data_IF_885058824692
#
_entry.id   IF_885058824692
#
_cell.length_a   1.000
_cell.length_b   1.000
_cell.length_c   1.000
_cell.angle_alpha   90.00
_cell.angle_beta   90.00
_cell.angle_gamma   90.00
#
_symmetry.space_group_name_H-M   'P 1'
#
loop_
_entity.id
_entity.type
_entity.pdbx_description
1 polymer ?
#
# COMPACT_ATOMS: atom_id res chain seq x y z
N UNK A 1 71.62 83.93 -4.72
CA UNK A 1 70.55 83.39 -4.90
C UNK A 1 71.23 81.64 -5.52
N UNK A 2 71.37 80.80 -4.55
CA UNK A 2 71.19 79.19 -4.84
C UNK A 2 70.34 78.46 -5.54
N UNK A 3 70.71 77.95 -6.40
CA UNK A 3 70.05 77.20 -7.03
C UNK A 3 69.92 75.80 -6.44
N UNK A 4 68.86 75.23 -6.46
CA UNK A 4 68.24 73.81 -5.81
C UNK A 4 68.53 72.57 -6.86
N UNK A 5 69.45 71.73 -6.15
CA UNK A 5 69.85 70.32 -6.90
C UNK A 5 68.92 69.48 -6.74
N UNK A 6 68.09 69.13 -7.52
CA UNK A 6 67.07 67.90 -7.89
C UNK A 6 67.79 66.48 -7.76
N UNK A 7 67.15 65.85 -6.98
CA UNK A 7 68.00 64.12 -6.88
C UNK A 7 66.81 63.13 -7.66
N UNK A 8 67.31 62.33 -8.52
CA UNK A 8 66.19 61.44 -9.31
C UNK A 8 65.62 60.42 -8.22
N UNK A 9 64.87 59.97 -8.29
CA UNK A 9 63.67 59.56 -7.23
C UNK A 9 63.77 57.56 -8.27
N UNK A 10 63.90 56.80 -7.16
CA UNK A 10 64.61 55.73 -7.87
C UNK A 10 62.93 54.74 -8.30
N UNK A 11 62.63 54.11 -8.77
CA UNK A 11 61.86 53.58 -9.48
C UNK A 11 62.16 52.30 -9.22
N UNK A 12 61.06 51.79 -8.15
CA UNK A 12 61.49 50.28 -7.99
C UNK A 12 59.69 49.17 -8.92
N UNK A 13 60.35 48.37 -9.26
CA UNK A 13 58.97 47.72 -10.08
C UNK A 13 58.60 46.86 -9.00
N UNK A 14 57.17 47.06 -8.65
CA UNK A 14 57.00 46.08 -7.84
C UNK A 14 56.07 44.81 -8.71
N UNK A 15 57.14 43.56 -8.90
CA UNK A 15 57.00 42.54 -9.78
C UNK A 15 55.28 41.71 -8.41
N UNK A 16 54.67 41.94 -8.86
CA UNK A 16 52.89 41.11 -8.81
C UNK A 16 53.41 39.52 -9.16
N UNK A 17 53.38 38.39 -8.12
CA UNK A 17 53.89 37.39 -8.29
C UNK A 17 52.40 36.61 -8.58
N UNK A 18 51.63 36.44 -9.74
CA UNK A 18 50.47 35.63 -10.06
C UNK A 18 50.92 34.62 -9.24
N UNK A 19 50.50 34.12 -8.20
CA UNK A 19 50.24 32.55 -8.25
C UNK A 19 49.07 31.84 -8.86
N UNK A 20 49.33 30.86 -9.38
CA UNK A 20 48.11 30.40 -10.25
C UNK A 20 48.10 29.11 -9.70
N UNK A 21 47.07 29.78 -8.85
CA UNK A 21 45.74 28.09 -7.97
C UNK A 21 45.64 27.11 -9.40
N UNK A 22 46.40 26.19 -9.71
CA UNK A 22 45.65 25.31 -10.66
C UNK A 22 44.76 24.21 -9.79
N UNK A 23 43.99 24.18 -10.41
CA UNK A 23 42.64 23.42 -9.87
C UNK A 23 42.96 22.02 -10.61
N UNK A 24 43.00 20.94 -9.71
CA UNK A 24 43.60 19.90 -10.14
C UNK A 24 42.02 18.69 -10.89
N UNK A 25 41.99 18.50 -11.24
CA UNK A 25 41.22 17.78 -12.45
C UNK A 25 40.81 16.09 -11.77
N UNK A 26 40.11 15.44 -12.07
CA UNK A 26 39.57 14.61 -11.18
C UNK A 26 38.46 13.45 -12.35
N UNK A 27 38.59 13.09 -12.94
CA UNK A 27 37.35 12.12 -13.91
C UNK A 27 37.39 11.13 -13.83
N UNK A 28 35.77 10.13 -13.48
CA UNK A 28 36.36 9.19 -13.59
C UNK A 28 34.91 8.83 -14.31
N UNK A 29 34.43 7.16 -14.02
CA UNK A 29 32.78 6.86 -14.32
C UNK A 29 32.00 5.98 -13.73
N UNK A 30 30.77 6.12 -13.30
CA UNK A 30 29.84 5.35 -12.40
C UNK A 30 28.95 4.32 -13.05
N UNK A 31 29.16 2.98 -12.49
CA UNK A 31 28.25 2.39 -13.49
C UNK A 31 27.56 1.19 -12.62
N UNK A 32 26.48 0.96 -12.71
CA UNK A 32 25.62 -0.35 -11.95
C UNK A 32 26.40 -1.35 -11.96
N UNK A 33 26.89 -2.35 -10.53
CA UNK A 33 27.56 -2.96 -10.46
C UNK A 33 26.61 -4.51 -11.22
N UNK A 34 25.57 -4.54 -10.83
CA UNK A 34 24.42 -5.32 -11.86
C UNK A 34 24.44 -5.25 -13.13
N UNK A 35 24.30 -4.43 -14.11
CA UNK A 35 23.87 -4.15 -14.99
C UNK A 35 25.26 -3.38 -15.82
N UNK A 36 25.83 -3.21 -15.43
CA UNK A 36 27.21 -2.50 -16.16
C UNK A 36 26.61 -0.95 -16.88
N UNK A 37 25.94 -0.90 -16.79
CA UNK A 37 25.24 0.74 -17.44
C UNK A 37 25.45 1.62 -16.40
N UNK A 38 25.46 3.08 -17.47
CA UNK A 38 26.36 3.94 -16.62
C UNK A 38 24.63 4.53 -15.88
N UNK A 39 25.82 5.19 -14.30
CA UNK A 39 24.66 6.13 -13.82
C UNK A 39 24.33 7.21 -13.80
N UNK A 40 23.42 8.18 -14.13
CA UNK A 40 23.26 9.17 -14.30
C UNK A 40 22.78 9.98 -12.78
N UNK A 41 23.70 11.55 -12.76
CA UNK A 41 22.55 12.00 -12.03
C UNK A 41 23.48 11.81 -10.04
N UNK A 42 24.54 11.02 -10.29
CA UNK A 42 25.01 10.15 -8.89
C UNK A 42 25.85 11.61 -8.27
N UNK A 43 25.55 12.04 -7.13
CA UNK A 43 26.24 13.26 -6.52
C UNK A 43 27.28 12.76 -5.55
N UNK A 44 28.81 13.70 -5.91
CA UNK A 44 29.82 13.21 -6.34
C UNK A 44 30.52 14.70 -5.28
N UNK A 45 31.19 14.24 -4.27
CA UNK A 45 31.27 14.90 -3.06
C UNK A 45 32.16 15.07 -2.68
N UNK A 46 33.28 15.95 -2.61
CA UNK A 46 34.80 15.91 -1.44
C UNK A 46 34.00 16.91 0.05
N UNK A 47 33.87 16.29 1.23
CA UNK A 47 33.41 16.72 2.39
C UNK A 47 34.58 17.96 3.04
N UNK A 48 35.97 17.82 2.71
CA UNK A 48 36.61 18.44 3.58
C UNK A 48 36.95 19.99 2.61
N UNK A 49 36.77 19.52 0.89
CA UNK A 49 36.90 20.85 0.10
C UNK A 49 35.32 21.74 0.53
N UNK A 50 34.22 21.11 0.57
CA UNK A 50 33.01 21.83 -0.09
C UNK A 50 32.37 21.71 -1.69
N UNK A 51 33.77 20.82 -2.38
CA UNK A 51 33.06 21.43 -3.40
C UNK A 51 32.79 19.54 -4.25
N UNK A 52 31.85 19.77 -5.46
CA UNK A 52 31.37 18.29 -5.51
C UNK A 52 30.52 18.92 -6.93
N UNK A 53 30.30 17.85 -7.64
CA UNK A 53 29.88 17.62 -9.26
C UNK A 53 28.73 16.71 -9.19
N UNK A 54 28.78 16.07 -10.57
CA UNK A 54 27.20 15.50 -11.12
C UNK A 54 27.75 14.38 -11.61
N UNK A 55 27.15 12.91 -12.04
CA UNK A 55 27.43 12.10 -13.40
C UNK A 55 26.55 12.66 -14.39
N UNK A 56 27.10 12.51 -15.82
CA UNK A 56 26.19 12.95 -17.01
C UNK A 56 25.33 11.70 -17.40
N UNK A 57 24.63 11.52 -18.43
CA UNK A 57 23.94 10.48 -18.68
C UNK A 57 25.11 9.36 -19.62
N UNK A 58 26.04 9.72 -19.42
CA UNK A 58 26.84 8.52 -19.59
C UNK A 58 27.67 7.76 -18.75
N UNK A 59 27.33 8.62 -17.69
CA UNK A 59 28.08 8.08 -15.80
C UNK A 59 29.05 8.86 -15.72
N UNK A 60 29.63 9.91 -16.67
CA UNK A 60 30.78 10.00 -16.81
C UNK A 60 31.07 11.63 -15.48
N UNK A 61 31.96 11.95 -14.85
CA UNK A 61 31.75 13.03 -14.08
C UNK A 61 33.40 14.29 -14.01
N UNK A 62 33.38 14.93 -13.62
CA UNK A 62 34.74 15.73 -13.51
C UNK A 62 34.56 16.61 -11.95
N UNK A 63 35.81 16.46 -11.45
CA UNK A 63 35.31 17.43 -10.33
C UNK A 63 37.06 17.97 -9.89
N UNK A 64 36.49 18.92 -9.46
CA UNK A 64 37.78 20.16 -9.61
C UNK A 64 38.05 20.32 -8.57
N UNK A 65 39.29 19.93 -8.00
CA UNK A 65 40.48 20.01 -6.48
C UNK A 65 40.73 21.51 -6.36
N UNK A 66 41.20 21.66 -5.26
CA UNK A 66 42.44 22.77 -5.16
C UNK A 66 43.81 22.24 -5.01
N UNK A 67 43.71 20.99 -4.60
CA UNK A 67 45.28 20.42 -3.88
C UNK A 67 44.84 19.33 -4.36
N UNK A 68 46.79 18.74 -4.33
CA UNK A 68 47.42 17.39 -4.61
C UNK A 68 47.48 16.42 -3.78
N UNK A 69 46.32 16.21 -2.78
CA UNK A 69 46.36 15.57 -1.51
C UNK A 69 45.35 13.88 -1.81
N UNK A 70 45.71 13.20 -1.33
CA UNK A 70 44.28 11.98 -1.06
C UNK A 70 43.08 12.40 -0.60
N UNK A 71 42.42 12.64 -1.72
CA UNK A 71 41.03 12.70 -1.35
C UNK A 71 39.74 11.26 -0.51
N UNK A 72 39.04 11.59 0.20
CA UNK A 72 37.96 10.89 0.18
C UNK A 72 36.52 11.06 -0.35
N UNK A 73 36.28 11.10 -1.58
CA UNK A 73 35.43 10.83 -2.22
C UNK A 73 34.13 10.30 -2.34
N UNK A 74 33.07 10.87 -1.64
CA UNK A 74 31.60 10.46 -1.44
C UNK A 74 30.90 10.15 -2.63
N UNK A 75 30.52 9.19 -2.96
CA UNK A 75 29.14 9.21 -4.26
C UNK A 75 28.15 8.81 -3.42
N UNK A 76 26.70 9.14 -3.69
CA UNK A 76 25.25 9.07 -3.22
C UNK A 76 24.38 9.24 -4.61
N UNK A 77 23.60 8.30 -4.37
CA UNK A 77 22.16 8.46 -5.16
C UNK A 77 21.19 7.51 -5.49
N UNK A 78 19.77 8.06 -5.32
CA UNK A 78 18.81 7.25 -4.36
C UNK A 78 18.26 6.28 -4.36
N UNK A 79 18.74 5.86 -5.25
CA UNK A 79 18.68 4.46 -6.06
C UNK A 79 20.18 3.19 -5.76
N UNK A 80 20.90 3.86 -5.54
CA UNK A 80 22.38 3.12 -4.71
C UNK A 80 23.09 3.19 -3.53
N UNK A 81 23.57 1.86 -3.15
CA UNK A 81 24.35 2.51 -1.76
C UNK A 81 25.56 3.28 -1.79
N UNK A 82 25.42 3.98 -0.54
CA UNK A 82 26.52 5.63 -0.73
C UNK A 82 27.99 4.69 -0.66
N UNK A 83 28.83 5.19 -1.67
CA UNK A 83 30.40 4.60 -1.59
C UNK A 83 31.20 6.09 -1.35
N UNK A 84 32.05 5.77 -0.38
CA UNK A 84 33.45 6.06 0.21
C UNK A 84 35.03 5.88 -0.57
N UNK A 85 35.33 6.91 -1.56
CA UNK A 85 36.57 5.93 -2.32
C UNK A 85 37.75 7.01 -2.15
N UNK A 86 38.84 6.60 -1.61
CA UNK A 86 40.02 7.18 -1.35
C UNK A 86 40.80 7.20 -2.51
N UNK A 87 41.12 8.07 -3.51
CA UNK A 87 41.84 8.82 -4.52
C UNK A 87 42.83 9.84 -4.45
N UNK A 88 43.84 9.93 -5.37
CA UNK A 88 44.85 10.97 -5.62
C UNK A 88 44.18 11.34 -7.10
N UNK A 89 44.58 12.83 -7.26
CA UNK A 89 44.15 13.69 -8.18
C UNK A 89 44.82 13.16 -9.78
N UNK A 90 44.56 12.76 -10.64
CA UNK A 90 44.90 12.43 -11.94
C UNK A 90 44.62 11.22 -12.84
N UNK A 91 44.44 10.27 -11.64
CA UNK A 91 43.76 8.99 -12.01
C UNK A 91 42.27 8.86 -12.29
N UNK A 92 42.10 8.01 -13.92
CA UNK A 92 40.52 7.91 -14.20
C UNK A 92 40.03 6.91 -13.17
N UNK A 93 38.70 7.05 -12.42
CA UNK A 93 38.25 6.12 -11.79
C UNK A 93 36.77 5.58 -12.18
N UNK A 94 36.87 4.14 -12.02
CA UNK A 94 35.58 3.74 -12.24
C UNK A 94 35.27 3.25 -10.58
N UNK A 95 33.92 4.09 -10.79
CA UNK A 95 33.26 3.64 -9.34
C UNK A 95 31.90 2.42 -9.79
N UNK A 96 31.68 1.74 -8.91
CA UNK A 96 30.93 0.47 -9.54
C UNK A 96 29.81 1.04 -7.90
N UNK A 97 28.56 0.61 -7.92
CA UNK A 97 27.72 1.39 -7.27
C UNK A 97 26.70 -0.11 -7.63
N UNK A 98 25.77 -0.33 -6.21
CA UNK A 98 25.63 -1.25 -5.97
C UNK A 98 23.60 -0.70 -5.61
N UNK A 99 23.14 -1.37 -6.38
CA UNK A 99 21.50 -0.76 -6.56
C UNK A 99 20.47 -1.07 -5.20
N UNK A 100 20.09 0.13 -4.47
CA UNK A 100 19.20 -0.43 -3.43
C UNK A 100 18.00 -1.12 -3.94
N UNK A 101 17.10 -1.57 -3.31
CA UNK A 101 15.25 -1.99 -3.46
C UNK A 101 14.72 -0.43 -2.50
N UNK A 102 14.13 0.21 -2.82
CA UNK A 102 13.64 1.15 -2.10
C UNK A 102 12.27 0.44 -1.89
N UNK A 103 12.19 0.34 -0.89
CA UNK A 103 11.13 -0.09 -0.28
C UNK A 103 10.16 1.01 0.59
N UNK A 104 9.42 2.02 0.51
CA UNK A 104 8.68 3.05 0.97
C UNK A 104 8.05 2.06 2.53
N UNK A 105 8.59 3.13 3.57
CA UNK A 105 7.77 2.22 4.37
C UNK A 105 6.16 2.62 4.77
N UNK A 106 5.59 1.96 4.64
CA UNK A 106 4.47 1.30 4.50
C UNK A 106 3.11 2.47 5.83
N UNK A 107 2.50 3.12 5.32
CA UNK A 107 2.08 4.50 6.20
C UNK A 107 0.60 3.93 6.56
N UNK A 108 0.23 3.89 7.97
CA UNK A 108 -0.88 4.00 8.42
C UNK A 108 -1.33 5.43 8.96
N UNK A 109 -2.94 5.02 8.32
CA UNK A 109 -3.18 6.48 8.10
C UNK A 109 -4.59 6.69 8.91
N UNK A 110 -5.49 5.63 9.27
CA UNK A 110 -6.38 5.67 9.73
C UNK A 110 -7.21 4.97 10.92
N UNK A 111 -6.11 5.06 11.72
CA UNK A 111 -6.85 4.52 13.62
C UNK A 111 -6.40 5.59 14.42
N UNK A 112 -5.17 6.39 14.01
CA UNK A 112 -4.53 7.56 14.65
C UNK A 112 -5.51 8.77 14.35
N UNK A 113 -6.34 8.87 13.18
CA UNK A 113 -6.65 10.47 12.71
C UNK A 113 -5.74 11.08 11.89
N UNK A 114 -4.37 10.64 11.77
CA UNK A 114 -3.25 11.22 11.51
C UNK A 114 -2.21 9.70 10.50
N UNK A 115 -1.19 10.47 9.15
CA UNK A 115 -0.73 9.62 9.11
C UNK A 115 0.88 9.09 10.06
N UNK A 116 1.24 8.19 10.20
CA UNK A 116 2.43 8.02 10.92
C UNK A 116 2.86 6.20 9.85
N UNK A 117 4.46 6.74 9.77
CA UNK A 117 4.67 5.49 9.32
C UNK A 117 4.84 4.37 10.56
N UNK A 118 4.23 2.91 9.88
CA UNK A 118 3.91 1.99 10.69
C UNK A 118 5.04 1.65 12.10
N UNK A 119 6.36 2.16 12.02
CA UNK A 119 7.46 1.68 13.01
C UNK A 119 7.37 3.11 14.02
N UNK A 120 6.32 3.95 13.98
CA UNK A 120 5.99 4.90 15.00
C UNK A 120 4.91 4.94 15.32
N UNK A 121 3.92 3.64 15.15
CA UNK A 121 3.09 3.30 15.93
C UNK A 121 3.39 2.53 17.31
N UNK A 122 2.54 2.98 18.54
CA UNK A 122 2.58 2.74 19.59
C UNK A 122 2.17 1.11 20.08
N UNK A 123 1.27 0.64 19.35
CA UNK A 123 0.36 -0.54 19.49
C UNK A 123 0.64 -1.71 18.01
N UNK A 124 0.79 -2.94 18.39
CA UNK A 124 0.89 -4.21 17.31
C UNK A 124 -0.09 -3.71 16.71
N UNK A 125 0.62 -3.07 14.92
CA UNK A 125 -0.41 -2.89 13.74
C UNK A 125 0.18 -3.31 12.96
N UNK A 126 -0.25 -3.89 11.80
CA UNK A 126 0.12 -4.74 10.23
C UNK A 126 -0.67 -3.90 9.58
N UNK A 127 -0.05 -3.87 8.41
CA UNK A 127 -0.63 -3.27 7.07
C UNK A 127 -0.57 -4.72 5.72
N UNK A 128 -1.73 -4.75 5.26
CA UNK A 128 -1.38 -5.89 4.07
C UNK A 128 -2.30 -5.12 2.87
N UNK A 129 -1.02 -5.03 2.25
CA UNK A 129 -1.04 -4.21 0.40
C UNK A 129 -1.59 -4.85 -0.30
N UNK A 130 -2.36 -4.29 -1.76
CA UNK A 130 -2.53 -4.96 -2.57
C UNK A 130 -1.85 -6.07 -2.96
N UNK A 131 -0.25 -5.89 -2.95
CA UNK A 131 0.34 -7.12 -3.57
C UNK A 131 -0.16 -8.18 -2.91
N UNK A 132 0.42 -8.36 -1.64
CA UNK A 132 0.25 -9.89 -0.99
C UNK A 132 -1.26 -10.25 -1.13
N UNK A 133 -2.33 -8.86 -1.44
CA UNK A 133 -3.72 -9.88 -0.65
C UNK A 133 -3.74 -10.54 -2.44
N UNK A 134 -3.25 -9.68 -3.56
CA UNK A 134 -3.40 -10.50 -5.24
C UNK A 134 -2.75 -11.48 -4.93
N UNK A 135 -1.36 -11.68 -4.50
CA UNK A 135 -0.43 -13.04 -4.29
C UNK A 135 -1.25 -14.26 -3.66
N UNK A 136 -1.82 -13.90 -2.51
CA UNK A 136 -2.14 -14.53 -1.49
C UNK A 136 -3.49 -15.40 -2.30
N UNK A 137 -3.80 -14.68 -3.93
CA UNK A 137 -5.03 -15.54 -4.26
C UNK A 137 -6.65 -15.13 -3.17
N UNK A 138 -6.51 -14.78 -2.14
CA UNK A 138 -7.64 -13.97 -1.66
C UNK A 138 -9.29 -13.54 -2.62
N UNK A 139 -10.45 -13.79 -2.16
CA UNK A 139 -11.35 -13.00 -2.45
C UNK A 139 -12.48 -11.74 -2.03
N UNK A 140 -12.13 -12.83 -0.60
CA UNK A 140 -12.54 -12.41 0.66
C UNK A 140 -11.72 -11.10 1.35
N UNK A 141 -12.41 -10.42 1.98
CA UNK A 141 -11.88 -9.69 3.07
C UNK A 141 -11.80 -10.77 4.45
N UNK A 142 -12.40 -11.74 4.69
CA UNK A 142 -12.58 -12.60 5.80
C UNK A 142 -11.33 -13.48 4.89
N UNK A 143 -10.97 -14.05 4.05
CA UNK A 143 -10.25 -14.97 3.35
C UNK A 143 -8.59 -14.17 3.37
N UNK A 144 -8.90 -12.87 3.78
CA UNK A 144 -7.52 -12.07 4.02
C UNK A 144 -6.97 -12.17 5.27
N UNK A 145 -8.05 -11.83 6.10
CA UNK A 145 -8.05 -11.79 7.89
C UNK A 145 -7.70 -13.19 8.30
N UNK A 146 -8.23 -14.19 7.78
CA UNK A 146 -7.92 -15.45 8.62
C UNK A 146 -6.71 -15.83 8.56
N UNK A 147 -6.10 -15.57 7.35
CA UNK A 147 -4.51 -15.92 7.27
C UNK A 147 -3.26 -14.79 8.00
N UNK A 148 -4.41 -14.02 8.83
CA UNK A 148 -3.35 -13.39 9.65
C UNK A 148 -3.64 -13.74 11.32
N UNK A 149 -2.02 -13.84 12.30
CA UNK A 149 -2.21 -13.78 13.21
C UNK A 149 -3.18 -13.31 13.99
N UNK A 150 -3.72 -13.97 15.18
CA UNK A 150 -4.37 -13.42 16.16
C UNK A 150 -5.78 -13.47 15.65
N UNK A 151 -6.13 -13.55 14.05
CA UNK A 151 -8.07 -13.39 13.61
C UNK A 151 -8.26 -15.31 13.53
N UNK A 152 -9.57 -15.22 14.01
CA UNK A 152 -10.22 -16.12 13.86
C UNK A 152 -11.66 -16.32 13.35
N UNK A 153 -12.21 -17.53 12.54
CA UNK A 153 -13.06 -17.13 12.43
C UNK A 153 -14.18 -18.38 13.44
N UNK A 154 -14.91 -18.63 13.43
CA UNK A 154 -15.89 -19.34 14.68
C UNK A 154 -17.30 -19.56 13.97
N UNK A 155 -17.97 -20.95 13.82
CA UNK A 155 -18.85 -21.23 13.90
C UNK A 155 -19.41 -21.61 14.95
N UNK A 156 -20.90 -20.45 14.95
CA UNK A 156 -21.78 -21.27 16.24
C UNK A 156 -22.82 -22.72 15.62
N UNK A 157 -23.47 -23.07 16.70
CA UNK A 157 -24.09 -23.84 16.45
C UNK A 157 -25.50 -24.12 15.33
N UNK A 158 -25.81 -22.73 15.02
CA UNK A 158 -26.75 -22.60 13.74
C UNK A 158 -26.35 -22.08 12.61
N UNK A 159 -25.10 -22.03 12.44
CA UNK A 159 -23.74 -21.99 10.97
C UNK A 159 -23.79 -20.44 10.99
N UNK A 160 -24.35 -19.83 11.91
CA UNK A 160 -24.24 -18.61 11.70
C UNK A 160 -22.45 -18.29 12.29
N UNK A 161 -21.74 -17.47 12.15
CA UNK A 161 -20.05 -17.16 12.15
C UNK A 161 -19.50 -15.98 12.76
N UNK A 162 -19.09 -15.80 13.79
CA UNK A 162 -18.12 -14.64 14.37
C UNK A 162 -16.47 -14.54 13.89
N UNK A 163 -16.20 -13.76 13.57
CA UNK A 163 -14.94 -13.39 13.94
C UNK A 163 -14.42 -12.97 14.93
N UNK A 164 -12.86 -13.33 15.46
CA UNK A 164 -12.44 -13.09 16.51
C UNK A 164 -10.93 -12.23 16.25
N UNK A 165 -10.63 -11.23 17.29
CA UNK A 165 -9.74 -10.85 16.95
C UNK A 165 -8.37 -10.82 18.29
N UNK A 166 -7.63 -11.72 18.47
CA UNK A 166 -6.85 -11.68 19.83
C UNK A 166 -8.00 -12.47 21.09
N UNK A 167 -8.57 -13.10 20.45
CA UNK A 167 -9.66 -13.34 21.27
C UNK A 167 -10.60 -13.08 21.98
N UNK A 168 -11.68 -11.45 21.13
CA UNK A 168 -12.07 -10.88 21.33
C UNK A 168 -13.45 -11.12 20.40
N UNK A 169 -14.16 -11.05 20.32
CA UNK A 169 -15.52 -10.99 20.01
C UNK A 169 -15.51 -10.30 18.28
N UNK A 170 -16.75 -10.40 17.30
CA UNK A 170 -16.90 -8.80 16.41
C UNK A 170 -17.10 -7.81 17.20
N UNK A 171 -18.48 -8.24 18.11
CA UNK A 171 -18.75 -7.25 18.90
C UNK A 171 -17.80 -5.91 19.50
N UNK A 172 -16.25 -6.06 19.93
CA UNK A 172 -15.10 -5.84 20.30
C UNK A 172 -14.55 -5.07 19.37
N UNK A 173 -14.97 -5.23 17.90
CA UNK A 173 -14.26 -5.32 16.66
C UNK A 173 -14.45 -3.76 16.22
N UNK A 174 -13.95 -2.92 15.49
CA UNK A 174 -14.63 -1.79 14.61
C UNK A 174 -13.89 -2.30 13.45
N UNK A 175 -15.12 -2.15 12.15
CA UNK A 175 -14.40 -2.72 11.14
C UNK A 175 -15.06 -1.49 10.33
N UNK A 176 -14.34 -0.84 9.91
CA UNK A 176 -14.18 0.56 8.72
C UNK A 176 -13.76 0.09 7.42
N UNK A 177 -14.70 0.91 7.06
CA UNK A 177 -14.28 1.14 4.92
C UNK A 177 -13.54 2.56 4.97
N UNK A 178 -12.64 2.89 4.82
CA UNK A 178 -12.07 4.31 4.24
C UNK A 178 -12.76 5.11 5.42
N UNK A 179 -12.05 4.57 6.85
CA UNK A 179 -12.39 5.14 8.15
C UNK A 179 -13.54 5.61 8.24
N UNK A 180 -14.81 5.14 8.05
CA UNK A 180 -15.67 4.96 8.42
C UNK A 180 -15.90 4.05 8.92
N UNK A 181 -16.98 3.22 9.95
CA UNK A 181 -17.79 2.21 10.38
C UNK A 181 -18.47 1.53 9.46
N UNK A 182 -18.45 0.19 9.16
CA UNK A 182 -19.29 -0.18 8.20
C UNK A 182 -20.62 -1.01 8.93
N UNK A 183 -21.65 -0.01 8.47
CA UNK A 183 -22.66 -0.63 9.43
C UNK A 183 -23.55 -1.71 8.44
N UNK A 184 -24.52 -2.65 9.20
CA UNK A 184 -24.92 -4.62 8.91
C UNK A 184 -24.39 -4.96 9.65
N UNK A 185 -24.11 -4.81 11.15
CA UNK A 185 -23.89 -5.82 11.94
C UNK A 185 -25.59 -6.46 12.03
N UNK A 186 -25.31 -7.98 11.88
CA UNK A 186 -26.41 -8.99 12.71
C UNK A 186 -26.02 -9.92 13.99
N UNK A 187 -26.84 -8.92 14.76
CA UNK A 187 -26.68 -10.09 15.95
C UNK A 187 -25.03 -9.22 16.87
N UNK A 188 -24.72 -8.24 16.55
CA UNK A 188 -23.60 -7.56 16.77
C UNK A 188 -22.07 -8.44 15.98
N UNK A 189 -22.33 -9.65 15.29
CA UNK A 189 -21.55 -10.31 14.23
C UNK A 189 -21.75 -9.52 13.07
N UNK A 190 -20.46 -9.12 12.21
CA UNK A 190 -20.25 -8.64 11.05
C UNK A 190 -19.76 -9.75 9.90
N UNK A 191 -20.63 -9.93 8.47
CA UNK A 191 -19.87 -10.42 7.68
C UNK A 191 -18.94 -9.75 6.77
N UNK A 192 -18.20 -10.48 7.19
CA UNK A 192 -16.96 -10.41 6.26
C UNK A 192 -16.44 -10.62 4.85
N UNK A 193 -16.94 -11.95 4.51
CA UNK A 193 -17.59 -12.37 2.93
C UNK A 193 -18.25 -11.33 2.49
N UNK A 194 -18.75 -10.39 2.55
CA UNK A 194 -19.64 -9.62 1.59
C UNK A 194 -18.36 -8.49 1.20
N UNK A 195 -17.15 -8.14 1.64
CA UNK A 195 -16.36 -7.31 1.67
C UNK A 195 -15.21 -7.76 0.46
N UNK A 196 -15.34 -7.26 -0.80
CA UNK A 196 -14.66 -8.18 -1.87
C UNK A 196 -13.32 -6.91 -1.30
N UNK A 197 -12.17 -7.96 -1.79
CA UNK A 197 -10.50 -7.44 -2.10
C UNK A 197 -10.29 -6.78 -3.16
N UNK A 198 -11.59 -6.93 -4.33
CA UNK A 198 -11.21 -6.11 -6.03
C UNK A 198 -10.85 -4.97 -6.01
N UNK A 199 -11.81 -4.17 -5.11
CA UNK A 199 -11.38 -2.72 -4.76
C UNK A 199 -10.42 -2.43 -4.01
N UNK A 200 -9.61 -3.00 -3.01
CA UNK A 200 -9.25 -3.01 -2.06
C UNK A 200 -7.73 -2.21 -1.98
N UNK A 201 -7.30 -1.24 -2.00
CA UNK A 201 -6.01 -1.19 -1.92
C UNK A 201 -5.20 -1.66 -0.58
N UNK A 202 -5.38 -1.31 0.50
CA UNK A 202 -4.41 -1.52 1.66
C UNK A 202 -5.44 -2.41 2.87
N UNK A 203 -5.39 -3.00 3.58
CA UNK A 203 -6.11 -3.56 4.90
C UNK A 203 -5.10 -3.21 6.10
N UNK A 204 -5.88 -2.11 6.80
CA UNK A 204 -4.77 -1.70 8.63
C UNK A 204 -5.71 -2.45 9.33
N UNK A 205 -4.25 -2.92 10.23
CA UNK A 205 -5.17 -3.56 11.28
C UNK A 205 -4.80 -3.33 12.68
N UNK A 206 -4.86 -2.82 13.62
CA UNK A 206 -4.87 -2.96 14.95
C UNK A 206 -5.18 -3.62 15.87
N UNK A 207 -4.23 -4.44 16.38
CA UNK A 207 -4.61 -5.68 17.28
C UNK A 207 -4.70 -4.72 19.11
N UNK A 208 -5.61 -4.43 19.58
CA UNK A 208 -5.20 -4.06 20.82
C UNK A 208 -6.56 -2.79 21.17
N UNK A 209 -6.33 -2.06 21.83
CA UNK A 209 -7.43 -1.34 22.99
C UNK A 209 -7.65 0.22 21.82
N UNK A 210 -8.63 0.19 20.93
CA UNK A 210 -8.37 1.58 20.30
C UNK A 210 -9.40 1.91 20.48
N UNK A 211 -10.05 2.20 21.76
CA UNK A 211 -11.69 2.79 22.08
C UNK A 211 -11.36 4.16 22.64
N UNK A 212 -10.15 4.72 23.00
CA UNK A 212 -10.18 6.24 22.85
C UNK A 212 -9.86 6.95 21.93
N UNK A 213 -9.66 6.30 20.64
CA UNK A 213 -10.13 7.16 19.05
C UNK A 213 -11.04 6.55 18.54
N UNK A 214 -11.22 5.12 18.37
CA UNK A 214 -12.67 5.03 18.31
C UNK A 214 -14.16 4.47 18.51
N UNK A 215 -14.12 4.81 20.40
CA UNK A 215 -15.39 4.58 21.11
C UNK A 215 -15.14 3.09 21.40
N UNK A 216 -16.33 2.86 22.04
CA UNK A 216 -16.73 1.15 22.56
C UNK A 216 -16.76 0.42 21.56
N UNK A 217 -16.73 0.08 20.53
CA UNK A 217 -16.64 -0.96 19.45
C UNK A 217 -15.46 -1.61 19.29
N UNK A 218 -14.02 -0.40 19.54
CA UNK A 218 -12.90 -1.18 19.35
C UNK A 218 -12.20 -1.53 20.51
N UNK A 219 -12.47 -1.99 21.32
CA UNK A 219 -11.79 -2.46 22.29
C UNK A 219 -10.91 -3.99 22.13
N UNK A 220 -11.17 -4.79 21.25
CA UNK A 220 -10.42 -5.28 20.35
C UNK A 220 -9.40 -5.46 19.63
N UNK A 221 -9.64 -4.17 18.80
CA UNK A 221 -8.80 -3.71 17.56
C UNK A 221 -9.94 -3.09 16.97
N UNK A 222 -9.35 -2.66 15.79
CA UNK A 222 -9.57 -1.77 14.45
C UNK A 222 -9.08 -2.43 13.48
N UNK A 223 -9.94 -3.18 12.21
CA UNK A 223 -10.03 -3.23 11.07
C UNK A 223 -10.13 -2.06 10.02
N UNK A 224 -9.38 -1.14 9.18
CA UNK A 224 -9.69 -0.71 7.86
C UNK A 224 -9.36 -0.97 6.97
N UNK A 225 -10.39 -1.18 5.48
CA UNK A 225 -10.41 -1.55 4.90
C UNK A 225 -10.31 -0.01 3.95
N UNK A 226 -9.47 -0.01 3.32
CA UNK A 226 -8.61 1.37 2.28
C UNK A 226 -8.68 0.86 0.88
N UNK A 227 -9.90 1.28 0.34
CA UNK A 227 -10.37 1.19 -1.13
C UNK A 227 -8.96 1.88 -2.30
N UNK A 228 -8.66 1.62 -2.88
CA UNK A 228 -8.07 2.51 -4.14
C UNK A 228 -8.56 3.49 -4.34
N UNK A 229 -7.97 4.59 -5.00
CA UNK A 229 -7.97 5.91 -5.20
C UNK A 229 -8.97 5.78 -6.67
N UNK A 230 -9.87 7.11 -7.16
CA UNK A 230 -10.65 6.90 -8.52
C UNK A 230 -9.49 7.40 -9.15
N UNK A 231 -8.57 6.67 -9.85
CA UNK A 231 -7.80 7.56 -10.87
C UNK A 231 -8.62 8.87 -11.74
N UNK A 232 -7.55 9.45 -12.48
CA UNK A 232 -7.96 10.75 -13.53
C UNK A 232 -8.57 10.16 -14.63
N UNK A 233 -7.57 9.18 -15.02
CA UNK A 233 -7.95 8.44 -15.85
C UNK A 233 -9.46 7.36 -15.73
N UNK A 234 -10.31 6.76 -17.27
CA UNK A 234 -11.24 5.76 -16.93
C UNK A 234 -10.34 4.64 -17.17
N UNK A 235 -10.85 3.45 -15.88
CA UNK A 235 -10.39 2.51 -15.23
C UNK A 235 -11.11 1.49 -15.86
N UNK A 236 -10.72 0.16 -16.01
CA UNK A 236 -11.51 -0.75 -16.40
C UNK A 236 -10.94 -1.93 -15.81
N UNK A 237 -11.65 -3.12 -15.13
CA UNK A 237 -10.59 -4.08 -14.69
C UNK A 237 -11.49 -5.46 -14.92
N UNK A 238 -11.36 -6.32 -15.81
CA UNK A 238 -12.69 -7.29 -15.48
C UNK A 238 -11.64 -8.78 -15.09
N UNK A 239 -11.27 -9.19 -13.78
CA UNK A 239 -10.94 -10.84 -13.66
C UNK A 239 -11.95 -11.48 -13.18
N UNK A 240 -11.54 -12.83 -14.25
CA UNK A 240 -11.88 -14.15 -14.38
C UNK A 240 -11.00 -15.24 -13.87
N UNK A 241 -11.33 -15.86 -12.09
CA UNK A 241 -10.63 -17.34 -11.60
C UNK A 241 -11.34 -18.27 -11.90
N UNK A 242 -10.52 -19.04 -11.95
CA UNK A 242 -11.43 -20.56 -11.72
C UNK A 242 -10.41 -21.41 -10.66
N UNK A 243 -10.83 -21.75 -9.42
CA UNK A 243 -10.28 -22.51 -8.05
C UNK A 243 -10.76 -23.76 -8.62
N UNK A 244 -9.96 -25.49 -8.35
CA UNK A 244 -10.21 -26.71 -8.34
C UNK A 244 -9.43 -27.39 -7.02
N UNK A 245 -10.19 -28.10 -6.48
CA UNK A 245 -9.26 -28.17 -5.51
C UNK A 245 -9.70 -30.14 -5.32
N UNK A 246 -9.06 -31.21 -5.47
CA UNK A 246 -9.14 -32.43 -4.95
C UNK A 246 -8.47 -33.03 -4.21
N UNK A 247 -9.16 -33.44 -3.16
CA UNK A 247 -7.91 -33.99 -2.18
C UNK A 247 -8.48 -35.48 -1.59
N UNK A 248 -7.79 -36.89 -2.00
CA UNK A 248 -8.29 -37.99 -1.66
C UNK A 248 -7.31 -39.11 -0.94
N UNK A 249 -7.86 -39.29 0.34
CA UNK A 249 -7.48 -40.14 0.58
C UNK A 249 -8.34 -41.91 0.30
N UNK A 250 -7.52 -43.40 0.62
CA UNK A 250 -8.11 -44.52 0.13
C UNK A 250 -10.03 -44.50 0.41
N UNK A 251 -10.43 -44.06 1.34
CA UNK A 251 -11.87 -44.07 1.51
C UNK A 251 -12.23 -42.50 1.88
N UNK A 252 -12.04 -41.15 1.38
CA UNK A 252 -12.40 -40.05 1.50
C UNK A 252 -11.90 -39.03 0.36
N UNK A 253 -12.62 -38.92 -0.81
CA UNK A 253 -12.53 -37.62 -2.07
C UNK A 253 -13.49 -36.30 -1.68
N UNK A 254 -12.65 -34.94 -1.21
CA UNK A 254 -13.41 -34.01 -1.15
C UNK A 254 -12.91 -33.48 -2.30
N UNK A 255 -14.03 -32.89 -3.50
CA UNK A 255 -13.93 -32.37 -4.50
C UNK A 255 -14.51 -30.69 -4.64
N UNK A 256 -13.47 -29.89 -4.30
CA UNK A 256 -14.06 -28.04 -4.84
C UNK A 256 -13.83 -27.71 -5.89
N UNK A 257 -14.69 -26.61 -5.95
CA UNK A 257 -14.72 -25.69 -7.34
C UNK A 257 -15.21 -24.33 -6.85
N UNK A 258 -14.40 -23.22 -7.37
CA UNK A 258 -15.12 -21.81 -7.27
C UNK A 258 -14.85 -21.08 -8.81
N UNK A 259 -15.73 -20.67 -9.26
CA UNK A 259 -15.74 -19.81 -10.42
C UNK A 259 -15.81 -18.01 -9.74
N UNK A 260 -15.45 -17.01 -10.14
CA UNK A 260 -15.02 -15.65 -9.48
C UNK A 260 -15.34 -15.24 -10.48
N UNK A 261 -15.99 -14.01 -11.11
CA UNK A 261 -15.90 -13.32 -12.37
C UNK A 261 -16.16 -12.24 -11.51
N UNK A 262 -15.03 -11.17 -11.57
CA UNK A 262 -15.24 -9.58 -10.90
C UNK A 262 -15.08 -8.62 -11.91
N UNK A 263 -15.43 -7.30 -11.78
CA UNK A 263 -15.18 -6.21 -12.77
C UNK A 263 -15.32 -4.94 -11.58
N UNK A 264 -14.23 -4.03 -12.32
CA UNK A 264 -14.26 -2.48 -11.67
C UNK A 264 -14.08 -1.44 -12.58
N UNK A 265 -15.14 -0.96 -12.57
CA UNK A 265 -14.88 0.33 -13.56
C UNK A 265 -15.38 1.62 -12.47
N UNK A 266 -14.37 2.53 -12.89
CA UNK A 266 -14.23 3.68 -12.17
C UNK A 266 -14.06 4.83 -13.23
N UNK A 267 -14.20 6.09 -12.78
CA UNK A 267 -13.88 7.50 -13.52
C UNK A 267 -14.11 8.45 -12.62
N UNK A 268 -13.28 9.71 -12.70
CA UNK A 268 -13.31 10.94 -12.27
C UNK A 268 -13.63 12.00 -13.62
N UNK A 269 -14.65 12.81 -13.45
CA UNK A 269 -15.08 13.89 -13.73
C UNK A 269 -15.03 15.39 -13.09
N UNK A 270 -13.73 15.72 -13.22
CA UNK A 270 -13.04 17.12 -12.55
C UNK A 270 -13.62 16.49 -10.98
N UNK A 271 -14.12 16.94 -10.46
CA UNK A 271 -14.67 17.35 -8.96
C UNK A 271 -15.93 16.06 -8.63
N UNK A 272 -15.92 15.45 -9.40
CA UNK A 272 -17.26 14.16 -9.09
C UNK A 272 -16.28 12.92 -9.77
N UNK A 273 -16.24 11.87 -8.99
CA UNK A 273 -15.97 10.37 -9.82
C UNK A 273 -17.06 9.52 -9.21
N UNK A 274 -16.69 8.30 -9.99
CA UNK A 274 -17.76 7.39 -9.68
C UNK A 274 -16.90 6.16 -9.99
N UNK A 275 -17.37 5.15 -8.81
CA UNK A 275 -16.93 3.92 -9.39
C UNK A 275 -17.63 2.51 -8.54
N UNK A 276 -18.08 1.89 -9.64
CA UNK A 276 -19.00 0.57 -9.47
C UNK A 276 -17.67 -0.96 -9.80
N UNK A 277 -18.11 -1.69 -8.82
CA UNK A 277 -17.52 -2.51 -8.76
C UNK A 277 -18.67 -3.76 -8.50
N UNK A 278 -18.06 -5.05 -9.26
CA UNK A 278 -18.79 -6.47 -8.68
C UNK A 278 -18.20 -7.57 -8.86
N UNK A 279 -18.98 -8.85 -8.48
CA UNK A 279 -18.50 -9.87 -8.05
C UNK A 279 -19.50 -10.95 -8.22
N UNK A 280 -19.24 -11.67 -8.86
CA UNK A 280 -20.14 -13.00 -9.09
C UNK A 280 -19.24 -14.66 -8.58
N UNK A 281 -19.96 -15.38 -7.91
CA UNK A 281 -18.89 -15.91 -7.13
C UNK A 281 -19.85 -17.47 -6.88
N UNK A 282 -19.07 -18.24 -7.99
CA UNK A 282 -20.37 -19.76 -7.71
C UNK A 282 -19.54 -20.47 -6.71
N UNK A 283 -19.49 -21.09 -5.89
CA UNK A 283 -18.64 -22.15 -4.95
C UNK A 283 -19.61 -23.68 -5.22
N UNK A 284 -18.76 -24.81 -5.44
CA UNK A 284 -19.35 -26.29 -5.16
C UNK A 284 -18.41 -27.14 -4.12
N UNK A 285 -18.32 -27.24 -3.46
CA UNK A 285 -18.06 -28.23 -2.15
C UNK A 285 -18.55 -29.81 -2.38
N UNK A 286 -18.21 -30.50 -2.28
CA UNK A 286 -18.37 -31.95 -2.31
C UNK A 286 -17.38 -32.47 -1.34
N UNK A 287 -18.20 -33.49 -0.38
CA UNK A 287 -17.19 -34.16 0.18
C UNK A 287 -18.32 -35.68 0.22
N UNK A 288 -17.38 -36.50 -0.17
CA UNK A 288 -17.65 -38.39 -0.16
C UNK A 288 -17.75 -39.10 0.97
N UNK A 289 -18.18 -38.37 1.95
CA UNK A 289 -18.30 -39.14 3.66
C UNK A 289 -19.67 -39.08 3.35
N UNK A 290 -20.04 -40.46 3.49
CA UNK A 290 -21.80 -41.08 3.36
C UNK A 290 -22.60 -40.53 5.44
N UNK A 291 -23.29 -39.37 5.23
CA UNK A 291 -23.97 -39.13 3.69
C UNK A 291 -23.12 -37.92 3.03
N UNK A 292 -23.33 -38.08 1.16
CA UNK A 292 -22.43 -37.56 0.82
C UNK A 292 -23.05 -35.65 1.23
N UNK A 293 -21.89 -34.96 1.73
CA UNK A 293 -22.51 -33.33 1.93
C UNK A 293 -21.99 -32.55 0.19
N UNK A 294 -23.00 -32.40 0.21
CA UNK A 294 -22.92 -31.15 -1.54
C UNK A 294 -23.32 -30.04 -0.73
N UNK A 295 -22.57 -29.21 -0.78
CA UNK A 295 -22.54 -27.66 -1.07
C UNK A 295 -22.75 -26.72 -2.05
N UNK A 296 -24.19 -26.09 -2.23
CA UNK A 296 -23.87 -25.22 -3.47
C UNK A 296 -24.19 -23.54 -3.39
N UNK A 297 -23.08 -22.86 -3.46
CA UNK A 297 -22.74 -21.46 -2.74
C UNK A 297 -23.09 -20.42 -4.03
N UNK A 298 -23.75 -19.59 -4.23
CA UNK A 298 -23.67 -18.28 -5.33
C UNK A 298 -23.63 -17.35 -4.73
N UNK A 299 -22.70 -16.28 -4.92
CA UNK A 299 -23.04 -14.99 -4.25
C UNK A 299 -22.85 -14.34 -5.44
N UNK A 300 -23.43 -13.10 -4.81
CA UNK A 300 -23.51 -11.59 -5.54
C UNK A 300 -23.01 -10.66 -5.37
N UNK A 301 -21.88 -9.84 -5.35
CA UNK A 301 -21.42 -8.63 -4.26
C UNK A 301 -21.76 -7.78 -5.65
N UNK A 302 -22.16 -6.37 -5.53
CA UNK A 302 -22.21 -4.88 -5.80
C UNK A 302 -22.23 -3.74 -5.46
N UNK A 303 -20.80 -3.86 -5.32
CA UNK A 303 -20.46 -1.63 -4.69
C UNK A 303 -20.38 -0.83 -6.08
N UNK A 304 -21.19 -0.06 -5.47
CA UNK A 304 -21.35 1.81 -6.21
C UNK A 304 -20.84 2.82 -5.43
N UNK A 305 -20.02 3.63 -5.62
CA UNK A 305 -19.38 4.64 -5.03
C UNK A 305 -19.37 5.71 -5.49
N UNK A 306 -19.68 7.11 -5.05
CA UNK A 306 -19.97 7.74 -6.08
C UNK A 306 -19.46 9.31 -5.04
N UNK A 307 -18.58 9.92 -5.06
CA UNK A 307 -17.55 10.81 -4.38
C UNK A 307 -17.68 11.82 -5.34
N UNK A 308 -18.18 13.83 -4.58
CA UNK A 308 -18.02 14.55 -4.87
C UNK A 308 -17.28 15.98 -4.03
N UNK A 309 -16.20 16.90 -4.32
CA UNK A 309 -15.68 17.69 -3.74
C UNK A 309 -16.27 19.14 -4.28
N UNK A 310 -16.42 19.86 -3.41
CA UNK A 310 -16.67 21.56 -3.90
C UNK A 310 -15.33 21.86 -4.70
N UNK A 311 -15.49 22.94 -5.41
CA UNK A 311 -14.50 23.82 -5.61
C UNK A 311 -13.21 24.51 -4.62
N UNK A 312 -13.73 24.68 -3.66
CA UNK A 312 -13.37 25.30 -2.43
C UNK A 312 -12.78 24.14 -1.96
N UNK A 313 -13.14 23.23 -1.56
CA UNK A 313 -12.95 21.68 -1.43
C UNK A 313 -13.10 21.54 0.38
N UNK A 314 -14.26 22.56 1.00
CA UNK A 314 -14.97 22.80 1.94
C UNK A 314 -15.94 21.51 2.64
N UNK A 315 -16.33 21.07 0.98
CA UNK A 315 -17.73 20.11 1.08
C UNK A 315 -17.59 18.99 0.46
N UNK A 316 -17.28 18.14 1.41
CA UNK A 316 -17.00 16.97 0.27
C UNK A 316 -18.17 15.45 0.35
N UNK A 317 -18.53 15.32 -0.10
CA UNK A 317 -20.01 14.40 -0.51
C UNK A 317 -19.74 12.93 -0.89
N UNK A 318 -20.22 11.61 -0.35
CA UNK A 318 -19.98 10.31 -0.71
C UNK A 318 -21.15 9.83 -0.75
N UNK A 319 -21.34 9.11 -1.37
CA UNK A 319 -22.39 7.90 -1.71
C UNK A 319 -21.98 6.59 -1.88
N UNK A 320 -22.19 5.78 -0.82
CA UNK A 320 -22.09 4.81 -1.20
C UNK A 320 -23.35 3.76 -1.06
N UNK A 321 -23.31 2.72 -2.27
CA UNK A 321 -24.03 1.26 -2.31
C UNK A 321 -24.18 0.22 -2.51
N UNK A 322 -24.40 -0.42 -1.71
CA UNK A 322 -24.13 -2.05 -1.65
C UNK A 322 -25.19 -2.64 -1.71
N UNK A 323 -24.90 -3.69 -2.74
CA UNK A 323 -25.80 -5.10 -2.49
C UNK A 323 -24.85 -6.31 -2.18
N UNK A 324 -25.14 -6.87 -1.29
CA UNK A 324 -24.85 -8.54 -1.37
C UNK A 324 -26.17 -9.57 -1.42
N UNK A 325 -25.79 -10.58 -2.04
CA UNK A 325 -26.51 -11.68 -2.55
C UNK A 325 -25.98 -12.33 -2.39
N UNK A 326 -26.54 -14.04 -1.50
CA UNK A 326 -25.97 -15.45 -1.14
C UNK A 326 -27.47 -16.55 -1.09
N UNK A 327 -26.87 -16.95 -2.16
CA UNK A 327 -28.10 -18.31 -2.49
C UNK A 327 -26.93 -19.83 -2.17
N UNK A 328 -27.33 -19.92 -0.80
CA UNK A 328 -27.04 -21.63 -0.30
C UNK A 328 -28.33 -22.49 -0.31
N UNK A 329 -27.48 -23.62 -1.22
CA UNK A 329 -28.15 -25.08 -1.02
C UNK A 329 -27.19 -26.27 -0.61
N UNK A 330 -27.50 -26.71 0.57
CA UNK A 330 -26.89 -27.62 1.18
C UNK A 330 -27.77 -29.36 1.00
N UNK A 331 -27.15 -29.94 0.52
CA UNK A 331 -27.46 -31.59 0.49
C UNK A 331 -26.97 -32.63 0.91
N UNK A 332 -27.57 -33.49 1.62
CA UNK A 332 -27.12 -34.17 2.27
C UNK A 332 -27.58 -35.55 1.21
N UNK A 333 -26.85 -36.29 0.83
CA UNK A 333 -26.93 -37.56 0.01
C UNK A 333 -26.63 -38.36 0.10
N UNK A 334 -27.51 -39.98 0.01
CA UNK A 334 -26.66 -40.78 0.41
C UNK A 334 -25.87 -41.52 -1.13
N UNK A 335 -25.12 -42.45 -1.25
CA UNK A 335 -23.93 -43.32 -2.05
C UNK A 335 -24.69 -43.70 -3.24
N UNK A 336 -25.80 -43.75 -3.38
CA UNK A 336 -27.07 -44.08 -4.08
C UNK A 336 -27.67 -42.94 -4.88
N UNK A 337 -26.88 -41.64 -4.11
CA UNK A 337 -27.67 -40.50 -4.96
C UNK A 337 -29.27 -40.10 -4.17
N UNK A 338 -29.97 -40.72 -3.41
CA UNK A 338 -30.89 -40.33 -2.69
C UNK A 338 -30.64 -39.00 -1.96
N UNK A 339 -31.81 -37.90 -1.88
CA UNK A 339 -31.44 -36.87 -1.22
C UNK A 339 -32.00 -36.93 0.55
N UNK A 340 -31.58 -37.49 1.44
CA UNK A 340 -31.98 -36.74 2.56
C UNK A 340 -32.71 -36.02 3.36
N UNK A 341 -31.53 -34.84 2.79
CA UNK A 341 -32.04 -33.77 3.68
C UNK A 341 -31.38 -32.64 2.79
N UNK A 342 -32.00 -31.57 2.18
CA UNK A 342 -32.21 -30.04 1.91
C UNK A 342 -31.82 -28.97 2.62
N UNK A 343 -31.34 -28.34 2.59
CA UNK A 343 -31.54 -26.74 3.35
C UNK A 343 -31.28 -25.69 2.30
N UNK A 344 -31.87 -24.89 2.14
CA UNK A 344 -31.74 -23.56 1.26
C UNK A 344 -31.80 -22.25 2.09
N UNK A 345 -30.61 -21.43 1.82
CA UNK A 345 -30.47 -20.12 2.88
C UNK A 345 -30.66 -19.03 1.66
N UNK A 346 -31.04 -18.06 2.01
CA UNK A 346 -30.96 -17.10 1.28
C UNK A 346 -30.69 -15.91 1.63
N UNK A 347 -30.20 -14.91 1.72
CA UNK A 347 -29.32 -13.75 2.19
C UNK A 347 -29.16 -13.08 0.89
N UNK A 348 -30.00 -12.11 1.43
CA UNK A 348 -30.04 -10.32 0.46
C UNK A 348 -29.40 -9.06 1.36
N UNK A 349 -28.39 -8.18 0.98
CA UNK A 349 -28.75 -7.16 1.85
C UNK A 349 -28.50 -5.88 0.81
N UNK A 350 -28.93 -4.74 1.53
CA UNK A 350 -28.57 -3.59 1.24
C UNK A 350 -28.41 -2.75 2.17
N UNK A 351 -27.21 -1.67 1.25
CA UNK A 351 -26.77 -0.68 2.40
C UNK A 351 -26.44 0.07 1.68
N UNK A 352 -27.04 1.43 1.92
CA UNK A 352 -26.62 2.94 1.50
C UNK A 352 -26.24 3.64 2.57
N UNK A 353 -25.35 4.26 1.98
CA UNK A 353 -24.18 5.29 2.97
C UNK A 353 -24.57 6.87 2.75
N UNK A 354 -24.54 7.63 2.71
CA UNK A 354 -24.37 9.11 2.50
C UNK A 354 -23.74 9.70 3.57
N UNK A 355 -22.34 10.47 3.31
CA UNK A 355 -21.62 11.03 4.24
C UNK A 355 -21.43 12.63 3.68
N UNK A 356 -21.06 13.31 4.56
CA UNK A 356 -21.33 14.98 3.96
C UNK A 356 -20.06 15.21 4.98
N UNK A 357 -18.98 16.20 4.83
CA UNK A 357 -17.68 16.23 5.35
C UNK A 357 -17.83 17.67 4.50
N UNK A 358 -17.89 18.84 5.69
CA UNK A 358 -17.46 19.57 5.91
C UNK A 358 -16.21 20.19 6.61
N UNK A 359 -15.41 21.05 5.81
CA UNK A 359 -13.83 21.16 6.00
C UNK A 359 -14.07 22.94 6.14
N UNK A 360 -14.06 23.06 7.70
CA UNK A 360 -13.94 24.53 8.15
C UNK A 360 -12.22 25.35 7.89
N UNK A 361 -11.28 24.61 8.15
CA UNK A 361 -10.14 24.97 8.37
C UNK A 361 -9.53 23.14 8.35
N UNK A 362 -8.20 24.05 7.98
CA UNK A 362 -7.28 22.57 8.76
C UNK A 362 -7.54 21.72 9.66
N UNK A 363 -7.75 22.28 10.93
CA UNK A 363 -8.12 21.63 11.94
C UNK A 363 -9.43 21.53 12.81
N UNK A 364 -10.86 21.94 11.58
CA UNK A 364 -11.61 22.06 12.26
C UNK A 364 -12.64 21.22 11.01
N UNK A 365 -13.29 20.10 11.36
CA UNK A 365 -13.53 18.95 9.99
C UNK A 365 -14.99 18.78 11.18
N UNK A 366 -16.01 18.78 10.37
CA UNK A 366 -16.93 17.91 10.36
C UNK A 366 -17.68 16.90 9.75
N UNK A 367 -17.95 15.71 10.38
CA UNK A 367 -18.58 14.58 9.08
C UNK A 367 -19.61 14.28 10.15
N UNK A 368 -21.06 13.60 8.71
CA UNK A 368 -21.93 13.29 9.07
C UNK A 368 -22.07 12.15 8.16
N UNK A 369 -22.29 11.15 8.58
CA UNK A 369 -22.70 9.96 7.98
C UNK A 369 -24.57 9.33 8.28
N UNK A 370 -25.00 9.42 7.34
CA UNK A 370 -26.50 8.53 7.23
C UNK A 370 -26.55 7.65 6.65
#
# INVERSE_FOLDING_TARGET
MRTKKLSPLLFLPFVISSYLLSDTKINGRVISTKSNKPIQNVNIYVKDQKRGTTSDASGNFELFLEEDSSYSIEFSHIAYENRLIKTVPGNLIDVKMKEVFLMLDDVIVSSMKCEYALSNVPVYSEVIGKSKIVEAGNVSIAEVLEQQLGISKKYDAHGMFDYNLMGLESKYILVMKNGKPINGKFQDMIDLDQILVSNVDKIEIIKGPGSSLHGSDAIGGVINIITAETPEDSRLSLKYRRTMFDIGTDNSRNNSSGNIASFNISKKFGNFSWGTSGQLQDLLNQSSITPLNKDEIRKLNLNTEMYWVSKSEKDQFSLMLDYFGQNDIGRDLLSTGYELSSNTTDISRISTTLTHEWILSERLRFNQSL
#
